data_IF_263586519793
#
_entry.id   IF_263586519793
#
_cell.length_a   1.000
_cell.length_b   1.000
_cell.length_c   1.000
_cell.angle_alpha   90.00
_cell.angle_beta   90.00
_cell.angle_gamma   90.00
#
_symmetry.space_group_name_H-M   'P 1'
#
loop_
_entity.id
_entity.type
_entity.pdbx_description
1 polymer ?
#
# COMPACT_ATOMS: atom_id res chain seq x y z
N UNK A 1 56.82 30.97 -17.76
CA UNK A 1 55.94 29.85 -17.24
C UNK A 1 54.29 29.78 -17.85
N UNK A 2 54.52 29.58 -19.32
CA UNK A 2 53.20 29.62 -20.17
C UNK A 2 52.10 28.41 -19.74
N UNK A 3 51.42 28.29 -18.89
CA UNK A 3 50.17 27.38 -18.56
C UNK A 3 49.27 26.86 -20.06
N UNK A 4 49.51 25.99 -20.19
CA UNK A 4 49.08 25.21 -21.58
C UNK A 4 47.48 25.37 -21.20
N UNK A 5 46.88 26.49 -22.14
CA UNK A 5 45.04 26.68 -21.84
C UNK A 5 44.69 25.26 -22.29
N UNK A 6 45.03 24.58 -22.96
CA UNK A 6 44.64 22.73 -23.09
C UNK A 6 43.87 22.06 -21.97
N UNK A 7 45.29 22.21 -21.02
CA UNK A 7 45.58 21.55 -19.77
C UNK A 7 43.77 21.62 -18.85
N UNK A 8 43.99 22.88 -18.51
CA UNK A 8 42.57 23.40 -18.28
C UNK A 8 41.40 23.44 -18.73
N UNK A 9 41.00 23.27 -20.00
CA UNK A 9 40.02 23.19 -20.80
C UNK A 9 40.00 21.73 -20.61
N UNK A 10 40.75 20.46 -20.43
CA UNK A 10 40.65 18.95 -20.15
C UNK A 10 40.04 18.44 -19.01
N UNK A 11 40.70 19.15 -17.83
CA UNK A 11 40.25 19.46 -16.35
C UNK A 11 38.51 19.77 -16.29
N UNK A 12 38.14 20.73 -17.19
CA UNK A 12 36.92 20.93 -17.26
C UNK A 12 35.86 20.06 -17.79
N UNK A 13 36.15 19.48 -18.79
CA UNK A 13 35.40 18.55 -19.29
C UNK A 13 35.52 17.61 -18.36
N UNK A 14 36.32 17.23 -17.55
CA UNK A 14 36.44 15.93 -16.61
C UNK A 14 35.27 16.16 -15.71
N UNK A 15 35.72 17.32 -14.98
CA UNK A 15 34.35 17.65 -13.70
C UNK A 15 32.93 17.78 -14.89
N UNK A 16 32.84 17.88 -15.60
CA UNK A 16 31.37 17.59 -16.33
C UNK A 16 30.99 16.19 -15.79
N UNK A 17 31.63 15.56 -16.45
CA UNK A 17 30.89 14.02 -16.59
C UNK A 17 30.74 13.12 -15.22
N UNK A 18 30.85 13.91 -14.44
CA UNK A 18 30.25 13.10 -12.90
C UNK A 18 28.25 13.51 -12.94
N UNK A 19 27.77 12.76 -12.64
CA UNK A 19 26.34 12.59 -12.04
C UNK A 19 25.18 12.45 -13.30
N UNK A 20 25.01 11.31 -14.21
CA UNK A 20 24.03 10.99 -14.97
C UNK A 20 23.40 9.71 -14.15
N UNK A 21 23.78 9.31 -13.18
CA UNK A 21 23.23 7.91 -12.35
C UNK A 21 22.33 8.06 -10.91
N UNK A 22 22.20 9.23 -10.68
CA UNK A 22 21.61 9.77 -9.17
C UNK A 22 20.20 10.20 -9.06
N UNK A 23 19.49 9.54 -10.15
CA UNK A 23 17.77 9.92 -9.66
C UNK A 23 17.36 9.35 -9.10
N UNK A 24 16.72 10.11 -7.73
CA UNK A 24 16.20 9.06 -6.58
C UNK A 24 14.99 8.28 -6.82
N UNK A 25 14.91 7.18 -6.71
CA UNK A 25 13.63 6.36 -6.74
C UNK A 25 13.19 5.81 -5.52
N UNK A 26 12.01 6.06 -5.15
CA UNK A 26 11.51 6.06 -3.90
C UNK A 26 10.37 4.44 -3.84
N UNK A 27 10.60 4.16 -3.07
CA UNK A 27 9.81 2.53 -2.76
C UNK A 27 8.96 2.47 -1.62
N UNK A 28 7.82 2.55 -1.79
CA UNK A 28 7.12 2.38 -0.68
C UNK A 28 6.53 1.27 -0.76
N UNK A 29 6.98 0.52 0.25
CA UNK A 29 6.97 -1.14 0.94
C UNK A 29 5.74 -1.49 2.28
N UNK A 30 4.74 -1.05 1.43
CA UNK A 30 4.16 -2.05 2.68
C UNK A 30 4.46 -3.18 3.45
N UNK A 31 5.29 -3.69 4.29
CA UNK A 31 5.89 -5.26 4.61
C UNK A 31 4.55 -5.73 4.99
N UNK A 32 4.80 -7.14 3.85
CA UNK A 32 3.77 -8.04 3.80
C UNK A 32 4.06 -9.54 3.77
N UNK A 33 4.05 -10.62 4.06
CA UNK A 33 4.35 -11.70 3.90
C UNK A 33 4.50 -12.87 2.51
N UNK A 34 3.62 -11.71 1.45
CA UNK A 34 2.96 -12.34 0.70
C UNK A 34 3.92 -11.63 -0.47
N UNK A 35 4.04 -12.66 -1.25
CA UNK A 35 5.43 -12.37 -2.69
C UNK A 35 4.74 -11.44 -3.73
N UNK A 36 3.05 -11.53 -4.11
CA UNK A 36 2.28 -11.47 -4.93
C UNK A 36 0.58 -11.20 -4.86
N UNK A 37 0.29 -10.78 -5.35
CA UNK A 37 -1.45 -10.70 -5.42
C UNK A 37 -2.06 -11.92 -5.80
N UNK A 38 -1.11 -13.17 -6.32
CA UNK A 38 -1.59 -14.20 -6.89
C UNK A 38 -1.37 -15.49 -5.35
N UNK A 39 -0.04 -15.34 -4.82
CA UNK A 39 -0.03 -15.86 -3.28
C UNK A 39 -0.73 -15.24 -2.47
N UNK A 40 -1.00 -14.32 -2.18
CA UNK A 40 -1.99 -13.77 -1.30
C UNK A 40 -3.38 -14.03 -1.69
N UNK A 41 -3.60 -14.28 -2.66
CA UNK A 41 -5.27 -15.27 -3.36
C UNK A 41 -5.17 -16.47 -2.54
N UNK A 42 -4.16 -17.44 -3.14
CA UNK A 42 -4.04 -18.64 -2.84
C UNK A 42 -4.40 -19.13 -1.53
N UNK A 43 -3.41 -18.23 -0.60
CA UNK A 43 -3.26 -18.57 0.83
C UNK A 43 -4.44 -18.02 1.20
N UNK A 44 -5.03 -16.91 1.04
CA UNK A 44 -6.52 -16.54 1.27
C UNK A 44 -7.56 -17.87 0.88
N UNK A 45 -7.65 -18.71 -0.28
CA UNK A 45 -8.49 -19.42 -0.54
C UNK A 45 -8.20 -20.78 0.43
N UNK A 46 -6.96 -21.03 0.82
CA UNK A 46 -7.04 -22.37 1.76
C UNK A 46 -7.45 -22.21 2.90
N UNK A 47 -7.88 -20.42 3.43
CA UNK A 47 -8.81 -20.26 4.30
C UNK A 47 -10.45 -20.63 4.31
N UNK A 48 -10.94 -22.09 4.82
CA UNK A 48 -12.19 -22.36 4.34
C UNK A 48 -13.42 -22.22 5.64
N UNK A 49 -14.39 -21.49 5.35
CA UNK A 49 -15.26 -20.98 6.26
C UNK A 49 -15.76 -22.40 6.75
N UNK A 50 -16.56 -22.59 8.24
CA UNK A 50 -16.79 -23.89 8.72
C UNK A 50 -15.57 -24.90 8.91
N UNK A 51 -14.33 -24.42 8.90
CA UNK A 51 -13.41 -25.92 8.90
C UNK A 51 -11.99 -25.17 9.28
N UNK A 52 -11.37 -23.83 8.77
CA UNK A 52 -10.06 -23.21 9.23
C UNK A 52 -10.32 -22.28 11.03
N UNK A 53 -9.41 -22.72 11.44
CA UNK A 53 -9.77 -22.27 12.63
C UNK A 53 -8.69 -21.30 13.25
N UNK A 54 -8.61 -20.38 14.33
CA UNK A 54 -7.99 -18.92 14.51
C UNK A 54 -6.99 -18.64 13.83
N UNK A 55 -6.14 -20.23 14.63
CA UNK A 55 -4.83 -20.67 14.26
C UNK A 55 -4.26 -20.84 13.05
N UNK A 56 -5.03 -22.27 12.39
CA UNK A 56 -4.88 -22.19 11.07
C UNK A 56 -4.41 -21.21 10.16
N UNK A 57 -5.48 -19.95 10.22
CA UNK A 57 -5.95 -18.67 9.68
C UNK A 57 -4.58 -17.53 9.78
N UNK A 58 -3.83 -17.92 10.79
CA UNK A 58 -2.49 -17.60 11.40
C UNK A 58 -1.42 -17.73 10.29
N UNK A 59 -1.61 -19.58 10.64
CA UNK A 59 -0.37 -19.86 9.60
C UNK A 59 -0.95 -19.71 8.59
N UNK A 60 -1.53 -19.41 7.73
CA UNK A 60 -1.30 -19.11 6.20
C UNK A 60 -1.18 -17.57 6.05
N UNK A 61 -0.49 -17.14 7.32
CA UNK A 61 0.11 -15.18 6.72
C UNK A 61 -1.38 -14.36 7.57
N UNK A 62 -2.39 -14.77 8.04
CA UNK A 62 -3.26 -13.82 8.00
C UNK A 62 -3.30 -13.13 9.98
N UNK A 63 -1.98 -12.91 10.40
CA UNK A 63 -2.42 -12.82 11.33
C UNK A 63 -1.79 -10.89 11.71
N UNK A 64 -2.84 -10.32 12.60
CA UNK A 64 -3.09 -9.34 12.93
C UNK A 64 -2.09 -8.47 13.83
N UNK A 65 -1.23 -9.78 14.58
CA UNK A 65 -0.33 -9.31 16.20
C UNK A 65 1.32 -9.46 14.86
N UNK A 66 1.11 -10.29 14.11
CA UNK A 66 2.88 -10.67 13.43
C UNK A 66 2.80 -9.83 12.39
N UNK A 67 1.87 -9.70 11.50
CA UNK A 67 1.78 -9.90 9.94
C UNK A 67 1.76 -8.00 9.42
N UNK A 68 1.57 -7.15 10.46
CA UNK A 68 0.79 -5.89 10.29
C UNK A 68 0.31 -5.01 9.20
N UNK A 69 -0.23 -4.73 9.35
CA UNK A 69 -1.49 -3.84 8.39
C UNK A 69 -2.70 -4.89 9.09
N UNK A 70 -3.19 -5.66 9.82
CA UNK A 70 -4.32 -6.17 10.60
C UNK A 70 -5.00 -5.49 11.52
N UNK A 71 -6.43 -5.18 11.21
CA UNK A 71 -6.51 -4.16 12.05
C UNK A 71 -7.90 -5.47 12.92
N UNK A 72 -8.34 -5.90 14.10
CA UNK A 72 -9.04 -6.41 14.84
C UNK A 72 -10.20 -5.60 14.40
N UNK A 73 -11.86 -6.11 14.02
CA UNK A 73 -12.49 -6.20 14.19
C UNK A 73 -13.79 -5.92 15.30
N UNK A 74 -14.30 -5.19 16.13
CA UNK A 74 -15.64 -5.96 17.13
C UNK A 74 -17.05 -5.97 16.47
N UNK A 75 -18.06 -6.52 16.63
CA UNK A 75 -18.96 -7.20 16.61
C UNK A 75 -19.57 -6.02 16.20
N UNK A 76 -19.49 -4.46 16.83
CA UNK A 76 -20.22 -3.45 16.50
C UNK A 76 -19.75 -2.85 14.58
N UNK A 77 -18.41 -3.01 14.54
CA UNK A 77 -17.69 -2.38 13.39
C UNK A 77 -18.30 -3.63 12.68
N UNK A 78 -18.23 -4.90 12.50
CA UNK A 78 -18.64 -6.07 11.63
C UNK A 78 -20.03 -6.00 11.50
N UNK A 79 -20.96 -5.19 12.15
CA UNK A 79 -21.99 -5.08 12.33
C UNK A 79 -22.44 -3.45 10.97
N UNK A 80 -21.91 -2.89 11.17
CA UNK A 80 -21.92 -1.43 10.32
C UNK A 80 -21.10 -1.97 9.24
N UNK A 81 -20.28 -2.66 9.14
CA UNK A 81 -19.66 -2.98 7.70
C UNK A 81 -20.90 -3.63 6.89
N UNK A 82 -21.78 -4.89 7.48
CA UNK A 82 -22.24 -5.72 6.64
C UNK A 82 -23.64 -5.49 6.71
N UNK A 83 -24.65 -4.87 7.62
CA UNK A 83 -25.98 -4.63 7.79
C UNK A 83 -26.25 -3.11 7.57
N UNK A 84 -27.06 -3.01 6.37
CA UNK A 84 -27.46 -1.57 5.65
C UNK A 84 -28.52 -1.88 6.38
N UNK A 85 -29.37 -0.23 6.03
CA UNK A 85 -30.21 -0.07 7.15
C UNK A 85 -31.89 -0.46 6.17
N UNK A 86 -31.72 -0.21 4.65
CA UNK A 86 -32.83 -0.81 3.92
C UNK A 86 -32.22 -1.90 3.34
N UNK A 87 -31.44 -2.91 3.77
CA UNK A 87 -31.15 -4.60 2.94
C UNK A 87 -32.02 -5.43 4.34
N UNK A 88 -33.29 -5.71 3.85
CA UNK A 88 -33.76 -7.01 4.75
C UNK A 88 -32.26 -8.34 4.93
N UNK A 89 -32.17 -8.35 6.07
CA UNK A 89 -31.55 -9.18 7.08
C UNK A 89 -31.05 -10.84 6.11
N UNK A 90 -32.02 -11.50 5.67
CA UNK A 90 -31.98 -12.69 4.90
C UNK A 90 -31.32 -12.38 3.56
N UNK A 91 -30.69 -11.05 3.36
CA UNK A 91 -29.90 -11.54 2.32
C UNK A 91 -28.46 -11.30 2.71
N UNK A 92 -28.17 -10.99 4.06
CA UNK A 92 -26.50 -11.23 4.60
C UNK A 92 -26.47 -13.26 4.42
N UNK A 93 -25.15 -13.23 4.40
CA UNK A 93 -24.72 -14.46 4.08
C UNK A 93 -24.45 -15.42 5.41
N UNK A 94 -25.08 -16.57 5.29
CA UNK A 94 -25.18 -17.72 7.07
C UNK A 94 -23.81 -17.35 7.91
N UNK A 95 -23.43 -17.19 7.40
CA UNK A 95 -21.91 -16.85 8.25
C UNK A 95 -22.13 -15.12 9.11
N UNK A 96 -22.59 -14.82 8.36
CA UNK A 96 -22.75 -13.05 8.80
C UNK A 96 -24.22 -13.29 9.92
N UNK A 97 -25.51 -13.80 9.66
CA UNK A 97 -25.94 -14.40 10.62
C UNK A 97 -25.50 -14.81 12.06
N UNK A 98 -24.88 -15.98 11.54
CA UNK A 98 -24.20 -16.69 13.05
C UNK A 98 -23.21 -15.56 13.34
N UNK A 99 -23.15 -14.87 13.08
CA UNK A 99 -21.99 -13.73 13.58
C UNK A 99 -22.86 -12.35 14.76
N UNK A 100 -23.96 -12.23 13.77
CA UNK A 100 -25.06 -11.59 14.31
C UNK A 100 -25.39 -11.83 15.78
N UNK A 101 -25.54 -13.13 15.99
CA UNK A 101 -26.26 -13.66 17.12
C UNK A 101 -25.36 -14.31 18.16
N UNK A 102 -24.03 -14.44 17.55
CA UNK A 102 -22.99 -14.87 18.32
C UNK A 102 -22.46 -13.68 19.25
N UNK A 103 -22.69 -12.21 19.19
CA UNK A 103 -22.74 -10.69 19.30
C UNK A 103 -21.31 -11.00 19.56
N UNK A 104 -20.54 -10.50 21.02
CA UNK A 104 -19.37 -10.15 21.66
C UNK A 104 -18.16 -11.52 21.12
N UNK A 105 -18.81 -12.69 20.77
CA UNK A 105 -17.99 -13.70 20.73
C UNK A 105 -17.95 -13.83 19.22
N UNK A 106 -18.57 -12.84 18.23
CA UNK A 106 -17.84 -12.65 16.73
C UNK A 106 -16.85 -11.54 16.98
N UNK A 107 -16.04 -11.60 16.10
CA UNK A 107 -14.81 -10.79 15.91
C UNK A 107 -14.44 -11.10 14.36
N UNK A 108 -14.03 -9.98 13.61
CA UNK A 108 -12.96 -9.56 12.61
C UNK A 108 -11.69 -9.83 12.45
N UNK A 109 -10.99 -9.94 11.40
CA UNK A 109 -9.71 -9.26 11.01
C UNK A 109 -9.50 -8.78 9.56
N UNK A 110 -9.68 -7.63 9.56
CA UNK A 110 -9.29 -7.08 8.27
C UNK A 110 -7.88 -7.00 8.04
N UNK A 111 -7.36 -6.72 6.94
CA UNK A 111 -6.13 -6.73 6.59
C UNK A 111 -6.12 -6.33 5.05
N UNK A 112 -4.97 -5.48 5.03
CA UNK A 112 -4.66 -5.05 3.55
C UNK A 112 -3.05 -4.69 2.70
N UNK A 113 -2.44 -5.94 2.33
CA UNK A 113 -1.71 -6.11 2.16
C UNK A 113 -1.62 -5.40 0.42
N UNK A 114 -0.20 -4.49 0.05
CA UNK A 114 0.21 -4.08 -1.01
C UNK A 114 1.27 -3.73 -1.05
N UNK A 115 1.98 -3.93 -2.14
CA UNK A 115 3.26 -3.31 -2.63
C UNK A 115 3.26 -2.84 -4.05
N UNK A 116 4.24 -1.45 -3.93
CA UNK A 116 3.87 -0.83 -5.00
C UNK A 116 5.08 -0.08 -5.08
N UNK A 117 5.92 -0.56 -6.46
CA UNK A 117 7.04 0.03 -7.08
C UNK A 117 7.01 1.32 -7.75
N UNK A 118 7.46 2.66 -7.24
CA UNK A 118 7.08 4.11 -8.05
C UNK A 118 8.75 4.89 -8.80
N UNK A 119 8.60 4.26 -10.11
CA UNK A 119 9.66 4.97 -10.70
C UNK A 119 9.66 6.53 -11.30
N UNK A 120 10.63 7.13 -11.18
CA UNK A 120 10.55 8.12 -11.96
C UNK A 120 10.94 8.24 -13.53
N UNK A 121 10.22 8.80 -14.27
CA UNK A 121 10.12 8.72 -15.66
C UNK A 121 10.24 10.11 -16.05
N UNK A 122 11.68 10.59 -16.25
CA UNK A 122 11.60 12.22 -16.85
C UNK A 122 13.02 12.69 -17.19
N UNK A 123 13.19 13.72 -18.31
CA UNK A 123 14.19 14.08 -18.17
C UNK A 123 14.61 15.22 -17.02
N UNK A 124 16.43 15.24 -16.47
CA UNK A 124 16.68 16.05 -15.84
C UNK A 124 16.66 17.57 -16.06
N UNK A 125 16.73 17.91 -17.17
CA UNK A 125 16.64 19.61 -17.58
C UNK A 125 15.22 20.10 -16.55
N UNK A 126 14.28 19.00 -16.85
CA UNK A 126 12.59 19.94 -16.84
C UNK A 126 12.70 19.95 -15.16
N UNK A 127 13.09 18.76 -14.57
CA UNK A 127 13.40 18.51 -13.17
C UNK A 127 14.20 19.73 -12.46
N UNK A 128 15.15 20.23 -13.00
CA UNK A 128 16.01 21.53 -12.20
C UNK A 128 15.45 22.75 -11.99
N UNK A 129 14.56 23.09 -12.59
CA UNK A 129 13.07 23.91 -12.30
C UNK A 129 11.94 23.81 -11.83
N UNK A 130 12.13 22.31 -11.29
CA UNK A 130 10.82 21.39 -10.61
C UNK A 130 9.62 21.36 -11.34
N UNK A 131 9.40 22.30 -12.46
CA UNK A 131 7.84 22.19 -13.04
C UNK A 131 7.27 21.04 -12.95
N UNK A 132 7.62 19.57 -13.40
CA UNK A 132 6.96 18.95 -13.95
C UNK A 132 7.64 17.61 -13.68
N UNK A 133 7.26 16.80 -12.48
CA UNK A 133 7.92 15.24 -11.98
C UNK A 133 6.58 14.59 -13.07
N UNK A 134 6.74 13.47 -13.61
CA UNK A 134 6.18 12.26 -13.92
C UNK A 134 6.68 11.21 -13.19
N UNK A 135 5.77 10.25 -12.86
CA UNK A 135 5.89 8.75 -12.07
C UNK A 135 5.07 7.55 -12.81
N UNK A 136 5.88 6.32 -13.01
CA UNK A 136 5.32 5.45 -13.37
C UNK A 136 4.99 4.75 -11.93
N UNK A 137 3.59 4.08 -11.37
CA UNK A 137 3.31 3.73 -10.22
C UNK A 137 2.74 2.13 -10.85
N UNK A 138 3.33 0.94 -10.24
CA UNK A 138 3.54 -0.47 -10.27
C UNK A 138 3.32 -0.80 -9.02
N UNK A 139 2.12 -2.13 -9.29
CA UNK A 139 1.78 -2.96 -7.80
C UNK A 139 0.77 -3.48 -7.51
N UNK A 140 0.37 -3.87 -6.85
CA UNK A 140 -0.49 -4.50 -6.63
C UNK A 140 -1.48 -4.38 -5.20
N UNK A 141 -2.59 -4.61 -4.74
CA UNK A 141 -2.81 -4.25 -3.27
C UNK A 141 -4.22 -5.58 -3.35
N UNK A 142 -4.37 -6.19 -2.31
CA UNK A 142 -5.31 -7.01 -1.77
C UNK A 142 -5.91 -6.79 -0.43
N UNK A 143 -6.93 -7.00 -0.05
CA UNK A 143 -7.71 -6.66 0.65
C UNK A 143 -8.50 -7.67 1.30
N UNK A 144 -8.93 -7.88 2.44
CA UNK A 144 -9.70 -9.36 3.28
C UNK A 144 -10.06 -9.30 4.59
N UNK A 145 -11.44 -9.33 4.89
CA UNK A 145 -12.17 -9.55 6.13
C UNK A 145 -12.53 -10.64 6.25
N UNK A 146 -12.12 -11.46 6.99
CA UNK A 146 -11.85 -12.54 8.27
C UNK A 146 -13.64 -12.64 8.71
N UNK A 147 -14.31 -13.66 9.55
CA UNK A 147 -15.36 -13.01 10.26
C UNK A 147 -15.21 -14.78 11.07
N UNK A 148 -14.91 -14.33 12.60
CA UNK A 148 -14.77 -15.99 12.81
C UNK A 148 -15.90 -15.72 14.43
N UNK A 149 -16.35 -16.30 14.68
CA UNK A 149 -17.65 -16.70 15.79
C UNK A 149 -16.76 -17.83 16.62
N UNK A 150 -16.40 -17.75 18.45
CA UNK A 150 -15.18 -17.83 18.90
C UNK A 150 -13.50 -17.96 17.98
N UNK A 151 -13.30 -19.51 17.74
CA UNK A 151 -12.45 -19.94 17.13
C UNK A 151 -12.48 -20.55 15.80
N UNK A 152 -13.79 -20.26 15.02
CA UNK A 152 -13.96 -20.79 13.73
C UNK A 152 -14.08 -19.58 12.78
N UNK A 153 -13.62 -19.84 11.27
CA UNK A 153 -14.33 -18.82 10.52
C UNK A 153 -15.60 -18.89 10.26
N UNK A 154 -16.11 -18.21 10.26
CA UNK A 154 -17.93 -18.39 9.54
C UNK A 154 -18.02 -17.66 8.44
N UNK A 155 -17.27 -16.45 7.76
CA UNK A 155 -17.49 -15.82 6.67
C UNK A 155 -15.95 -14.90 6.57
N UNK A 156 -16.01 -14.88 5.21
CA UNK A 156 -14.56 -14.29 4.65
C UNK A 156 -15.47 -13.53 3.41
N UNK A 157 -14.30 -12.65 3.17
CA UNK A 157 -14.48 -11.20 1.98
C UNK A 157 -13.09 -10.75 1.32
N UNK A 158 -12.38 -10.61 0.50
CA UNK A 158 -11.85 -9.79 -0.43
C UNK A 158 -11.89 -9.37 -1.89
N UNK A 159 -11.07 -8.28 -1.90
CA UNK A 159 -11.26 -7.12 -2.84
C UNK A 159 -9.70 -6.84 -3.39
N UNK A 160 -9.26 -6.34 -3.98
CA UNK A 160 -8.14 -5.40 -4.21
C UNK A 160 -7.97 -5.13 -5.95
N UNK A 161 -7.00 -4.74 -6.42
CA UNK A 161 -6.22 -4.82 -7.78
C UNK A 161 -4.86 -5.65 -7.87
N UNK A 162 -5.35 -6.61 -8.62
CA UNK A 162 -3.99 -7.37 -9.09
C UNK A 162 -2.94 -7.14 -9.69
N UNK A 163 -2.89 -5.94 -10.46
CA UNK A 163 -2.09 -5.31 -11.81
C UNK A 163 -2.18 -3.64 -11.51
N UNK A 164 -1.77 -3.11 -10.72
CA UNK A 164 -1.82 -1.27 -11.11
C UNK A 164 -0.94 -0.94 -11.56
N UNK A 165 -1.09 -0.55 -13.01
CA UNK A 165 -0.51 0.63 -13.38
C UNK A 165 -0.89 1.89 -13.68
N UNK A 166 -0.31 2.88 -13.14
CA UNK A 166 -0.73 4.08 -13.38
C UNK A 166 0.23 5.30 -13.59
N UNK A 167 -0.02 6.36 -14.64
CA UNK A 167 0.98 7.62 -14.82
C UNK A 167 0.48 8.33 -14.08
N UNK A 168 1.16 8.93 -12.46
CA UNK A 168 0.94 10.09 -12.49
C UNK A 168 2.03 11.84 -12.85
N UNK A 169 1.44 12.33 -13.50
CA UNK A 169 1.76 13.64 -13.70
C UNK A 169 1.52 14.70 -12.57
N UNK A 170 2.63 14.93 -11.83
CA UNK A 170 2.51 16.04 -11.19
C UNK A 170 3.14 17.76 -11.73
N UNK A 171 2.33 18.73 -11.89
CA UNK A 171 2.89 19.62 -12.07
C UNK A 171 3.17 20.47 -10.88
N UNK A 172 4.01 21.47 -10.68
CA UNK A 172 4.14 22.33 -10.13
C UNK A 172 4.46 23.73 -10.69
N UNK A 173 3.82 24.52 -11.01
CA UNK A 173 3.73 25.69 -11.79
C UNK A 173 4.87 26.65 -11.26
N UNK A 174 5.15 26.61 -9.74
CA UNK A 174 5.75 27.71 -9.22
C UNK A 174 7.04 27.28 -8.51
N UNK A 175 7.15 25.91 -9.29
CA UNK A 175 8.67 25.74 -8.98
C UNK A 175 9.17 25.84 -7.54
N UNK A 176 10.61 25.17 -7.06
CA UNK A 176 10.95 24.99 -6.11
C UNK A 176 10.23 26.48 -4.98
N UNK A 177 9.70 27.15 -4.79
CA UNK A 177 9.19 28.19 -4.31
C UNK A 177 7.94 27.72 -3.56
N UNK A 178 7.23 26.63 -4.52
CA UNK A 178 5.93 26.21 -3.92
C UNK A 178 6.00 25.33 -2.77
N UNK A 179 6.74 24.60 -2.47
CA UNK A 179 7.38 23.78 -1.38
C UNK A 179 7.70 24.81 0.15
N UNK A 180 8.33 25.89 -0.18
CA UNK A 180 8.68 27.02 1.03
C UNK A 180 8.00 27.30 2.11
N UNK A 181 7.04 27.36 2.11
CA UNK A 181 5.33 27.33 3.18
C UNK A 181 5.67 26.33 4.13
N UNK A 182 5.67 25.10 3.77
CA UNK A 182 5.45 23.69 5.13
C UNK A 182 7.08 23.67 6.12
N UNK A 183 7.79 24.14 5.50
CA UNK A 183 9.33 23.99 6.39
C UNK A 183 9.68 25.77 7.24
N UNK A 184 8.60 26.67 6.95
CA UNK A 184 8.40 27.72 8.07
C UNK A 184 7.51 27.06 9.05
N UNK A 185 6.23 26.80 8.83
CA UNK A 185 5.01 26.28 9.77
C UNK A 185 6.11 24.99 10.60
N UNK A 186 6.51 24.36 10.28
CA UNK A 186 7.07 23.44 11.37
C UNK A 186 8.00 24.02 12.28
N UNK A 187 8.47 24.89 12.09
CA UNK A 187 9.55 26.02 13.25
C UNK A 187 8.90 26.77 13.86
N UNK A 188 7.54 26.98 13.61
CA UNK A 188 6.96 28.00 14.64
C UNK A 188 6.41 27.39 16.01
N UNK A 189 6.64 27.87 16.66
CA UNK A 189 6.56 27.69 18.34
C UNK A 189 5.00 26.99 18.61
#
# INVERSE_FOLDING_TARGET
MHGDPWALLMLSLFLLSGCTSLLPSQRAEVTSPFGDYLDTEIRYAQAQPDKTTRVELFELGFDPLSQGNGKMLSFIDLRLMFVQPNVPIEYLPDGMLRCLEAKDRCIGYAFEFNKTDTQRVGSFWADVLNFRKTRELKGWTFRAVFVLVDDTLVHKVSNGEPNIRRYEVKRNPLGPLQGGGEFILDQLP
#
